data_IF_726180525996
#
_entry.id   IF_726180525996
#
_cell.length_a   1.000
_cell.length_b   1.000
_cell.length_c   1.000
_cell.angle_alpha   90.00
_cell.angle_beta   90.00
_cell.angle_gamma   90.00
#
_symmetry.space_group_name_H-M   'P 1'
#
loop_
_entity.id
_entity.type
_entity.pdbx_description
1 polymer ?
#
# COMPACT_ATOMS: atom_id res chain seq x y z
N UNK A 1 29.79 -65.21 51.22
CA UNK A 1 28.02 -64.70 50.26
C UNK A 1 27.59 -63.35 50.55
N UNK A 2 27.26 -63.31 51.95
CA UNK A 2 26.30 -62.02 52.19
C UNK A 2 27.32 -60.67 51.86
N UNK A 3 28.70 -60.96 51.81
CA UNK A 3 29.22 -59.48 51.94
C UNK A 3 29.79 -59.26 50.23
N UNK A 4 29.64 -59.89 49.54
CA UNK A 4 29.61 -59.89 48.22
C UNK A 4 28.27 -59.27 47.66
N UNK A 5 26.79 -59.66 48.22
CA UNK A 5 25.99 -59.14 47.73
C UNK A 5 25.52 -57.88 48.44
N UNK A 6 26.49 -57.17 49.22
CA UNK A 6 26.17 -55.88 49.95
C UNK A 6 26.73 -55.58 49.16
N UNK A 7 27.84 -55.98 48.78
CA UNK A 7 29.02 -54.87 47.38
C UNK A 7 28.58 -54.82 46.04
N UNK A 8 27.29 -55.58 45.46
CA UNK A 8 27.07 -55.59 44.47
C UNK A 8 25.88 -54.47 44.55
N UNK A 9 25.07 -54.56 45.61
CA UNK A 9 23.89 -53.74 45.95
C UNK A 9 24.18 -52.69 45.92
N UNK A 10 25.24 -52.16 46.97
CA UNK A 10 25.88 -50.46 46.46
C UNK A 10 26.47 -50.28 45.69
N UNK A 11 27.44 -51.03 44.42
CA UNK A 11 27.47 -50.73 43.26
C UNK A 11 26.46 -50.05 42.42
N UNK A 12 25.25 -51.11 42.56
CA UNK A 12 23.92 -50.73 42.11
C UNK A 12 23.63 -49.23 41.94
N UNK A 13 23.12 -49.45 43.59
CA UNK A 13 22.42 -48.10 44.22
C UNK A 13 23.71 -46.79 44.23
N UNK A 14 24.98 -46.76 43.57
CA UNK A 14 25.63 -45.54 43.04
C UNK A 14 25.53 -45.29 41.94
N UNK A 15 25.03 -46.71 40.97
CA UNK A 15 24.66 -46.39 39.72
C UNK A 15 23.58 -45.77 39.34
N UNK A 16 22.57 -45.87 40.13
CA UNK A 16 21.68 -44.93 40.49
C UNK A 16 21.03 -43.81 40.67
N UNK A 17 21.94 -43.65 41.80
CA UNK A 17 22.53 -42.44 42.22
C UNK A 17 22.95 -40.92 41.20
N UNK A 18 23.87 -42.04 40.25
CA UNK A 18 24.35 -40.98 39.33
C UNK A 18 23.69 -40.55 38.31
N UNK A 19 22.91 -41.58 38.02
CA UNK A 19 21.83 -41.80 36.70
C UNK A 19 20.56 -40.78 36.97
N UNK A 20 20.46 -40.79 38.37
CA UNK A 20 19.12 -39.80 38.57
C UNK A 20 19.55 -38.62 38.74
N UNK A 21 21.14 -38.10 39.44
CA UNK A 21 21.32 -37.07 38.80
C UNK A 21 21.44 -36.01 37.88
N UNK A 22 22.02 -37.30 37.11
CA UNK A 22 22.22 -36.73 35.22
C UNK A 22 20.02 -36.22 35.07
N UNK A 23 19.91 -37.20 35.39
CA UNK A 23 18.42 -36.78 34.80
C UNK A 23 18.00 -35.88 35.63
N UNK A 24 18.31 -35.40 37.06
CA UNK A 24 17.87 -34.04 37.47
C UNK A 24 18.57 -32.81 36.67
N UNK A 25 20.08 -32.95 36.22
CA UNK A 25 20.25 -31.79 35.56
C UNK A 25 20.06 -31.73 34.18
N UNK A 26 19.73 -32.93 33.54
CA UNK A 26 18.81 -32.59 31.82
C UNK A 26 17.24 -31.72 32.26
N UNK A 27 16.57 -32.26 33.51
CA UNK A 27 15.29 -32.02 33.41
C UNK A 27 15.18 -30.39 33.57
N UNK A 28 16.09 -30.28 34.97
CA UNK A 28 16.67 -28.79 34.81
C UNK A 28 16.76 -27.83 33.65
N UNK A 29 17.63 -28.40 32.79
CA UNK A 29 17.94 -27.55 31.48
C UNK A 29 16.77 -27.30 30.27
N UNK A 30 15.90 -28.26 30.21
CA UNK A 30 14.81 -28.12 29.73
C UNK A 30 13.77 -27.20 30.70
N UNK A 31 13.79 -27.08 31.42
CA UNK A 31 12.68 -26.08 32.51
C UNK A 31 13.37 -24.53 32.23
N UNK A 32 14.64 -24.86 32.43
CA UNK A 32 15.09 -23.31 32.40
C UNK A 32 14.75 -23.09 30.95
N UNK A 33 15.14 -23.73 29.86
CA UNK A 33 14.56 -23.39 28.24
C UNK A 33 13.23 -23.36 28.34
N UNK A 34 12.24 -23.80 28.48
CA UNK A 34 11.27 -23.72 28.57
C UNK A 34 10.49 -22.36 29.57
N UNK A 35 10.94 -22.30 30.60
CA UNK A 35 10.82 -20.28 30.67
C UNK A 35 11.76 -19.63 29.88
N UNK A 36 12.74 -19.62 29.63
CA UNK A 36 13.14 -18.70 28.43
C UNK A 36 11.88 -18.47 27.42
N UNK A 37 11.13 -19.20 26.66
CA UNK A 37 10.42 -19.64 25.81
C UNK A 37 9.35 -18.39 26.29
N UNK A 38 8.79 -18.71 27.46
CA UNK A 38 7.81 -18.32 28.19
C UNK A 38 7.96 -16.69 28.87
N UNK A 39 8.93 -16.01 28.98
CA UNK A 39 9.37 -14.64 28.82
C UNK A 39 9.98 -14.08 27.82
N UNK A 40 9.97 -14.93 26.43
CA UNK A 40 9.76 -14.25 24.93
C UNK A 40 8.50 -13.82 24.94
N UNK A 41 7.13 -15.47 24.77
CA UNK A 41 6.47 -15.08 24.67
C UNK A 41 5.26 -13.77 25.51
N UNK A 42 5.82 -13.43 26.86
CA UNK A 42 4.92 -12.68 27.83
C UNK A 42 5.58 -11.69 26.82
N UNK A 43 6.91 -11.31 26.40
CA UNK A 43 7.53 -9.81 25.98
C UNK A 43 6.31 -9.44 24.47
N UNK A 44 5.56 -10.24 24.04
CA UNK A 44 4.81 -9.55 23.22
C UNK A 44 3.38 -9.31 23.31
N UNK A 45 3.19 -9.52 24.72
CA UNK A 45 1.60 -9.23 25.46
C UNK A 45 1.48 -7.46 24.88
N UNK A 46 2.25 -6.44 25.14
CA UNK A 46 2.28 -4.84 24.71
C UNK A 46 1.93 -4.69 23.46
N UNK A 47 3.07 -5.80 22.52
CA UNK A 47 2.42 -5.32 20.60
C UNK A 47 1.23 -5.90 20.66
N UNK A 48 0.56 -7.16 21.59
CA UNK A 48 -0.93 -7.36 21.09
C UNK A 48 -1.85 -6.59 21.88
N UNK A 49 -1.38 -5.80 23.10
CA UNK A 49 -2.68 -4.69 23.11
C UNK A 49 -2.40 -3.60 22.29
N UNK A 50 -1.61 -3.00 21.51
CA UNK A 50 -1.77 -2.24 20.32
C UNK A 50 -2.40 -2.32 19.12
N UNK A 51 -2.08 -4.00 18.84
CA UNK A 51 -2.18 -4.30 18.10
C UNK A 51 -4.17 -4.27 17.55
N UNK A 52 -4.50 -4.28 18.97
CA UNK A 52 -6.01 -4.40 19.43
C UNK A 52 -6.71 -3.44 19.31
N UNK A 53 -6.48 -1.86 20.12
CA UNK A 53 -6.10 -0.52 20.04
C UNK A 53 -6.49 -0.22 18.70
N UNK A 54 -4.96 -0.03 17.38
CA UNK A 54 -4.77 0.20 16.32
C UNK A 54 -6.17 -0.50 15.43
N UNK A 55 -6.82 -1.56 15.51
CA UNK A 55 -7.47 -2.20 14.90
C UNK A 55 -9.26 -1.68 15.27
N UNK A 56 -9.22 -1.14 16.53
CA UNK A 56 -10.09 -0.32 16.53
C UNK A 56 -10.81 1.17 15.84
N UNK A 57 -9.38 1.65 16.13
CA UNK A 57 -9.16 3.06 14.98
C UNK A 57 -9.26 2.63 13.28
N UNK A 58 -8.94 1.68 13.11
CA UNK A 58 -8.85 1.57 11.81
C UNK A 58 -10.36 0.82 11.30
N UNK A 59 -11.32 0.70 12.33
CA UNK A 59 -12.51 0.44 12.18
C UNK A 59 -13.63 1.78 11.94
N UNK A 60 -12.93 2.06 12.96
CA UNK A 60 -13.56 3.35 13.25
C UNK A 60 -13.60 4.28 11.87
N UNK A 61 -12.28 4.54 11.37
CA UNK A 61 -11.71 5.50 10.42
C UNK A 61 -12.98 4.37 9.06
N UNK A 62 -12.46 3.45 8.75
CA UNK A 62 -13.57 2.46 7.51
C UNK A 62 -14.94 2.98 7.66
N UNK A 63 -15.00 2.80 8.99
CA UNK A 63 -16.89 3.14 9.09
C UNK A 63 -17.11 4.57 8.44
N UNK A 64 -16.16 5.61 9.32
CA UNK A 64 -16.49 6.98 9.02
C UNK A 64 -16.39 7.20 7.55
N UNK A 65 -15.16 6.54 7.32
CA UNK A 65 -15.44 6.43 5.49
C UNK A 65 -16.44 6.36 4.52
N UNK A 66 -17.22 4.85 5.33
CA UNK A 66 -17.93 4.30 4.39
C UNK A 66 -19.61 5.07 4.90
N UNK A 67 -19.68 5.87 5.82
CA UNK A 67 -20.57 6.43 6.32
C UNK A 67 -20.57 8.34 5.30
N UNK A 68 -19.19 8.36 4.94
CA UNK A 68 -19.24 10.10 4.09
C UNK A 68 -19.08 9.57 3.09
N UNK A 69 -19.08 8.76 2.16
CA UNK A 69 -19.27 7.91 0.81
C UNK A 69 -20.70 7.68 0.57
N UNK A 70 -21.89 7.55 1.72
CA UNK A 70 -23.39 7.65 1.37
C UNK A 70 -23.73 9.25 1.29
N UNK A 71 -23.33 9.67 2.12
CA UNK A 71 -23.38 11.51 2.43
C UNK A 71 -23.25 12.12 1.39
N UNK A 72 -22.02 11.76 0.76
CA UNK A 72 -21.39 12.51 -0.38
C UNK A 72 -22.03 11.68 -1.61
N UNK A 73 -23.47 11.50 -1.33
CA UNK A 73 -23.67 10.49 -2.73
C UNK A 73 -23.51 11.50 -3.72
N UNK A 74 -23.99 12.44 -4.13
CA UNK A 74 -24.51 13.41 -4.35
C UNK A 74 -22.71 13.80 -5.41
N UNK A 75 -21.66 14.25 -4.91
CA UNK A 75 -20.48 14.19 -4.95
C UNK A 75 -19.79 13.19 -5.53
N UNK A 76 -19.89 11.89 -5.58
CA UNK A 76 -19.62 10.25 -6.56
C UNK A 76 -20.36 10.14 -7.29
N UNK A 77 -22.14 10.61 -7.33
CA UNK A 77 -22.94 10.31 -8.57
C UNK A 77 -22.05 9.84 -9.91
N UNK A 78 -21.21 10.97 -9.84
CA UNK A 78 -20.65 10.77 -11.56
C UNK A 78 -20.02 9.66 -11.55
N UNK A 79 -19.68 8.91 -10.44
CA UNK A 79 -19.70 7.47 -10.81
C UNK A 79 -20.26 6.56 -10.75
N UNK A 80 -21.72 6.66 -10.50
CA UNK A 80 -23.04 5.90 -10.10
C UNK A 80 -23.72 5.57 -11.78
N UNK A 81 -23.33 6.73 -12.87
CA UNK A 81 -23.99 6.88 -14.06
C UNK A 81 -23.86 5.67 -14.61
N UNK A 82 -24.62 4.83 -15.01
CA UNK A 82 -24.25 3.86 -16.11
C UNK A 82 -24.10 4.55 -17.12
N UNK A 83 -22.86 4.85 -17.51
CA UNK A 83 -22.70 4.55 -19.09
C UNK A 83 -21.44 3.47 -19.32
N UNK A 84 -21.94 2.52 -20.10
CA UNK A 84 -20.84 1.22 -21.07
C UNK A 84 -19.44 1.96 -20.82
N UNK A 85 -19.09 3.03 -20.82
CA UNK A 85 -18.15 3.54 -21.18
C UNK A 85 -17.31 4.34 -19.87
N UNK A 86 -15.95 3.59 -19.39
CA UNK A 86 -15.26 4.33 -17.98
C UNK A 86 -15.12 5.72 -18.47
N UNK A 87 -15.82 6.60 -17.64
CA UNK A 87 -15.54 8.15 -17.64
C UNK A 87 -14.09 9.26 -17.78
N UNK A 88 -13.65 9.70 -18.45
CA UNK A 88 -12.09 10.29 -18.28
C UNK A 88 -12.19 10.56 -16.60
N UNK A 89 -13.08 11.13 -15.99
CA UNK A 89 -13.04 11.88 -14.84
C UNK A 89 -12.43 10.45 -13.47
N UNK A 90 -12.46 9.13 -13.78
CA UNK A 90 -12.12 8.06 -13.10
C UNK A 90 -10.40 8.15 -13.19
N UNK A 91 -9.72 8.47 -14.47
CA UNK A 91 -8.53 8.80 -14.65
C UNK A 91 -8.45 10.07 -14.20
N UNK A 92 -8.68 11.08 -14.27
CA UNK A 92 -8.45 12.24 -13.58
C UNK A 92 -8.24 12.07 -12.22
N UNK A 93 -9.20 11.46 -11.27
CA UNK A 93 -8.89 11.54 -10.28
C UNK A 93 -7.96 10.39 -9.71
N UNK A 94 -7.60 9.12 -10.31
CA UNK A 94 -6.32 8.54 -10.10
C UNK A 94 -5.01 9.33 -9.94
N UNK A 95 -4.86 10.21 -11.32
CA UNK A 95 -4.03 11.04 -10.93
C UNK A 95 -4.07 12.50 -9.74
N UNK A 96 -5.04 12.44 -9.47
CA UNK A 96 -5.09 13.22 -7.80
C UNK A 96 -5.66 14.51 -8.50
N UNK A 97 -6.18 14.96 -9.65
CA UNK A 97 -6.80 15.93 -10.21
C UNK A 97 -7.81 16.55 -9.59
N UNK A 98 -7.92 18.35 -8.78
CA UNK A 98 -8.67 18.26 -7.91
C UNK A 98 -9.95 18.47 -8.64
N UNK A 99 -10.93 18.28 -8.13
CA UNK A 99 -12.59 18.03 -8.57
C UNK A 99 -13.17 19.11 -9.24
N UNK A 100 -12.42 20.52 -8.98
CA UNK A 100 -12.70 21.83 -10.28
C UNK A 100 -12.01 21.76 -11.57
N UNK A 101 -11.00 21.16 -11.23
CA UNK A 101 -10.17 20.60 -12.91
C UNK A 101 -10.80 19.92 -13.56
N UNK A 102 -11.57 18.48 -13.01
CA UNK A 102 -12.18 17.46 -13.23
C UNK A 102 -13.52 17.81 -13.97
N UNK A 103 -14.55 19.04 -12.87
CA UNK A 103 -15.32 19.59 -13.37
C UNK A 103 -15.34 20.24 -14.47
N UNK A 104 -14.17 21.17 -14.28
CA UNK A 104 -14.22 21.84 -15.92
C UNK A 104 -14.00 21.33 -17.41
N UNK A 105 -13.21 19.72 -17.14
CA UNK A 105 -13.27 18.34 -18.42
C UNK A 105 -14.66 17.82 -18.57
N UNK A 106 -15.39 17.72 -18.00
CA UNK A 106 -16.30 17.45 -17.79
C UNK A 106 -17.30 16.78 -19.30
N UNK A 107 -17.71 17.50 -20.00
CA UNK A 107 -17.48 17.21 -21.38
C UNK A 107 -16.60 16.84 -22.42
N UNK A 108 -15.42 16.70 -21.72
CA UNK A 108 -14.39 16.05 -22.84
C UNK A 108 -14.48 14.82 -22.97
N UNK A 109 -14.66 14.12 -24.04
CA UNK A 109 -14.96 12.65 -23.68
C UNK A 109 -13.29 12.01 -24.15
N UNK A 110 -13.37 10.65 -24.05
CA UNK A 110 -12.02 10.08 -24.06
C UNK A 110 -11.34 9.93 -25.42
N UNK A 111 -12.08 9.81 -26.55
CA UNK A 111 -11.58 10.48 -27.53
C UNK A 111 -10.53 11.26 -28.20
N UNK A 112 -11.61 12.11 -27.79
CA UNK A 112 -11.35 13.54 -27.96
C UNK A 112 -10.21 14.24 -27.48
N UNK A 113 -10.10 13.30 -26.11
CA UNK A 113 -8.61 13.92 -25.60
C UNK A 113 -7.69 12.98 -25.82
N UNK A 114 -7.68 11.76 -26.11
CA UNK A 114 -6.58 11.51 -26.93
C UNK A 114 -6.27 11.74 -28.38
N UNK A 115 -7.35 11.98 -29.06
CA UNK A 115 -6.88 12.52 -30.28
C UNK A 115 -6.64 14.13 -30.62
N UNK A 116 -6.60 14.74 -29.44
CA UNK A 116 -6.47 16.13 -29.65
C UNK A 116 -4.75 16.54 -29.89
N UNK A 117 -4.39 16.99 -30.78
CA UNK A 117 -3.12 17.50 -31.13
C UNK A 117 -3.07 18.52 -30.37
N UNK A 118 -3.78 19.38 -30.10
CA UNK A 118 -3.24 20.81 -29.49
C UNK A 118 -4.54 20.60 -28.15
N UNK A 119 -3.68 19.62 -27.33
CA UNK A 119 -4.33 20.01 -26.19
C UNK A 119 -4.27 20.55 -24.89
N UNK A 120 -3.39 21.16 -24.96
CA UNK A 120 -2.93 22.81 -24.49
C UNK A 120 -4.15 23.72 -24.76
N UNK A 121 -4.38 24.39 -25.99
CA UNK A 121 -5.37 24.93 -26.57
C UNK A 121 -6.75 24.28 -26.22
N UNK A 122 -6.94 23.56 -26.14
CA UNK A 122 -8.38 23.06 -25.49
C UNK A 122 -8.77 23.11 -24.31
N UNK A 123 -7.61 22.32 -23.35
CA UNK A 123 -7.47 22.91 -21.50
C UNK A 123 -7.70 24.28 -21.35
N UNK A 124 -7.11 25.49 -22.20
CA UNK A 124 -7.19 26.69 -22.23
C UNK A 124 -8.01 26.76 -22.48
N UNK A 125 -9.70 26.87 -23.24
CA UNK A 125 -10.49 26.74 -23.66
C UNK A 125 -11.58 26.48 -22.26
N UNK A 126 -11.15 25.36 -22.06
CA UNK A 126 -11.87 24.90 -20.59
C UNK A 126 -11.02 25.21 -19.11
N UNK A 127 -10.82 26.34 -19.64
CA UNK A 127 -10.66 27.49 -17.96
C UNK A 127 -8.77 26.98 -17.65
N UNK A 128 -8.19 26.24 -18.25
CA UNK A 128 -7.06 25.38 -17.17
C UNK A 128 -6.05 26.17 -18.24
N UNK A 129 -5.77 27.29 -17.47
CA UNK A 129 -4.50 28.15 -17.47
C UNK A 129 -2.67 27.81 -16.83
N UNK A 130 -3.42 27.02 -15.97
CA UNK A 130 -2.11 26.83 -14.67
C UNK A 130 -1.39 25.75 -15.50
N UNK A 131 -0.15 26.21 -15.77
CA UNK A 131 0.62 25.07 -16.23
C UNK A 131 0.93 23.84 -15.56
N UNK A 132 1.67 23.86 -14.50
CA UNK A 132 1.39 22.55 -14.01
C UNK A 132 0.32 21.76 -13.75
N UNK A 133 -1.21 22.05 -14.25
CA UNK A 133 -2.47 21.77 -14.51
C UNK A 133 -2.28 21.23 -15.65
N UNK A 134 -2.01 21.95 -16.94
CA UNK A 134 -1.80 21.37 -17.98
C UNK A 134 -0.55 20.13 -18.40
N UNK A 135 0.45 20.24 -17.80
CA UNK A 135 1.40 19.58 -18.03
C UNK A 135 1.27 17.89 -17.32
N UNK A 136 0.30 18.34 -15.91
CA UNK A 136 -0.05 16.49 -15.37
C UNK A 136 -1.24 16.19 -16.38
N UNK A 137 -2.16 17.36 -17.22
CA UNK A 137 -3.20 16.36 -17.94
C UNK A 137 -2.53 16.01 -19.31
N UNK A 138 -1.27 16.96 -20.02
CA UNK A 138 -0.56 15.84 -21.02
C UNK A 138 0.23 15.19 -20.88
N UNK A 139 0.68 14.69 -19.32
CA UNK A 139 1.37 13.27 -18.96
C UNK A 139 0.17 12.11 -19.14
N UNK A 140 -0.53 12.59 -18.40
CA UNK A 140 -2.17 11.52 -18.61
C UNK A 140 -2.42 11.30 -20.12
N UNK A 141 -2.79 12.11 -20.83
CA UNK A 141 -2.43 12.06 -22.18
C UNK A 141 -1.84 11.12 -22.81
N UNK A 142 -0.46 11.51 -22.60
CA UNK A 142 0.94 10.13 -22.83
C UNK A 142 0.80 9.05 -22.27
N UNK A 143 0.46 8.86 -21.10
CA UNK A 143 0.23 7.42 -20.35
C UNK A 143 -0.53 7.37 -20.96
N UNK A 144 -1.78 7.38 -21.37
CA UNK A 144 -3.00 6.97 -21.89
C UNK A 144 -2.85 5.92 -23.06
N UNK A 145 -2.27 6.89 -23.98
CA UNK A 145 -1.51 6.39 -25.68
C UNK A 145 -0.78 5.48 -25.45
N UNK A 146 0.40 5.56 -24.64
CA UNK A 146 1.21 4.85 -24.14
C UNK A 146 0.76 3.48 -23.84
N UNK A 147 -0.58 3.08 -22.95
CA UNK A 147 -1.44 2.06 -22.51
C UNK A 147 -0.25 1.67 -21.20
N UNK A 148 0.09 2.62 -20.42
CA UNK A 148 0.88 2.54 -19.28
C UNK A 148 0.37 2.78 -17.85
N UNK A 149 -1.04 2.39 -17.99
CA UNK A 149 -1.95 3.11 -16.76
C UNK A 149 -2.15 1.70 -15.64
N UNK A 150 -1.36 1.75 -14.47
CA UNK A 150 -1.42 2.95 -13.57
C UNK A 150 0.00 4.10 -13.73
N UNK A 151 0.67 4.61 -13.71
CA UNK A 151 1.70 5.62 -13.46
C UNK A 151 2.81 4.90 -12.82
N UNK A 152 4.21 4.73 -13.45
CA UNK A 152 5.42 3.80 -13.48
C UNK A 152 6.11 5.29 -12.25
N UNK A 153 6.66 4.82 -11.24
CA UNK A 153 7.29 5.48 -10.33
C UNK A 153 8.46 6.10 -11.50
N UNK A 154 8.41 6.08 -12.16
CA UNK A 154 9.63 6.57 -13.41
C UNK A 154 9.63 7.40 -14.00
N UNK A 155 9.25 9.00 -13.53
CA UNK A 155 9.18 9.96 -13.89
C UNK A 155 10.55 10.55 -14.86
N UNK A 156 11.16 10.14 -14.33
CA UNK A 156 12.30 10.50 -14.70
C UNK A 156 12.93 10.40 -16.54
N UNK A 157 12.16 9.37 -16.98
CA UNK A 157 11.96 8.97 -18.71
C UNK A 157 11.02 9.76 -19.49
N UNK A 158 10.14 10.72 -18.78
CA UNK A 158 8.95 10.84 -19.28
C UNK A 158 9.43 12.26 -20.23
N UNK A 159 9.02 12.22 -21.17
CA UNK A 159 9.35 13.13 -22.29
C UNK A 159 8.34 14.42 -21.93
N UNK A 160 6.95 14.55 -21.37
CA UNK A 160 6.58 15.54 -20.18
C UNK A 160 6.57 15.56 -19.49
N UNK A 161 7.59 14.93 -18.69
CA UNK A 161 7.77 15.31 -17.25
C UNK A 161 9.09 16.37 -17.27
N UNK A 162 10.26 15.94 -18.48
CA UNK A 162 11.57 16.77 -18.54
C UNK A 162 11.12 18.24 -18.92
N UNK A 163 9.81 18.65 -19.80
CA UNK A 163 9.42 20.44 -20.06
C UNK A 163 9.06 20.63 -18.47
N UNK A 164 10.63 21.94 -18.55
CA UNK A 164 10.29 22.99 -17.30
C UNK A 164 9.76 24.05 -17.89
N UNK A 165 9.17 24.61 -18.54
CA UNK A 165 8.28 25.30 -19.00
C UNK A 165 7.60 25.13 -20.80
N UNK A 166 6.55 26.14 -20.83
CA UNK A 166 5.44 25.81 -21.42
C UNK A 166 5.67 25.92 -22.72
N UNK A 167 6.55 26.53 -22.77
CA UNK A 167 7.09 26.80 -24.45
C UNK A 167 7.99 25.49 -25.06
N UNK A 168 8.96 24.92 -23.79
CA UNK A 168 9.48 23.61 -24.24
C UNK A 168 8.17 22.08 -24.63
N UNK A 169 6.99 22.38 -23.43
CA UNK A 169 5.47 21.53 -23.80
C UNK A 169 5.44 21.61 -25.37
N UNK A 170 4.70 23.12 -25.37
CA UNK A 170 4.27 23.18 -26.78
C UNK A 170 4.79 22.79 -28.07
N UNK A 171 6.31 23.12 -27.70
CA UNK A 171 7.54 22.54 -28.96
C UNK A 171 7.16 21.14 -29.12
N UNK A 172 7.05 20.13 -28.06
CA UNK A 172 7.14 19.11 -28.01
C UNK A 172 6.00 17.98 -28.67
N UNK A 173 4.90 19.14 -28.04
CA UNK A 173 3.62 18.85 -28.94
C UNK A 173 3.32 18.58 -30.75
N UNK A 174 4.30 19.69 -30.57
CA UNK A 174 4.27 20.20 -31.68
C UNK A 174 5.47 19.11 -33.16
N UNK A 175 6.10 18.73 -32.12
CA UNK A 175 7.20 17.94 -32.72
C UNK A 175 6.67 16.58 -33.28
N UNK A 176 5.67 16.02 -32.46
CA UNK A 176 5.19 14.51 -32.15
C UNK A 176 3.69 14.88 -33.22
N UNK A 177 3.87 15.48 -34.10
CA UNK A 177 2.95 15.80 -35.51
C UNK A 177 3.58 14.52 -36.33
#
# INVERSE_FOLDING_TARGET
KVLRKVEDELKTLKLKQVNIQGKIAELRGSLQQGNEHINKIRSLEPLLETAEKVKDVELEMATAIEAQMYQDKNEYSALSECSDSPKLSLIFNTFGLSPKVISRLADLDAFTFLTSHNLTDLLIFNGITDFETRKDLCYIQHMMQQGQLPPSETHDECPVCICETYEELQDLLEEYE
#
